data_IF_692070562551
#
_entry.id   IF_692070562551
#
_cell.length_a   1.000
_cell.length_b   1.000
_cell.length_c   1.000
_cell.angle_alpha   90.00
_cell.angle_beta   90.00
_cell.angle_gamma   90.00
#
_symmetry.space_group_name_H-M   'P 1'
#
loop_
_entity.id
_entity.type
_entity.pdbx_description
1 polymer ?
#
# COMPACT_ATOMS: atom_id res chain seq x y z
N UNK A 1 -59.48 31.26 -42.81
CA UNK A 1 -59.15 31.34 -41.07
C UNK A 1 -60.10 29.93 -41.21
N UNK A 2 -59.24 29.28 -40.81
CA UNK A 2 -59.34 27.42 -40.29
C UNK A 2 -58.30 27.03 -40.36
N UNK A 3 -57.27 26.76 -39.32
CA UNK A 3 -56.23 26.35 -39.17
C UNK A 3 -56.41 24.36 -38.52
N UNK A 4 -55.36 23.80 -39.13
CA UNK A 4 -55.75 22.50 -38.38
C UNK A 4 -54.52 22.76 -36.97
N UNK A 5 -55.13 21.62 -36.07
CA UNK A 5 -54.55 21.35 -34.73
C UNK A 5 -53.45 20.06 -34.87
N UNK A 6 -52.82 20.15 -34.41
CA UNK A 6 -51.60 18.72 -33.86
C UNK A 6 -50.80 19.01 -32.75
N UNK A 7 -51.16 18.19 -32.11
CA UNK A 7 -51.09 18.05 -30.48
C UNK A 7 -49.75 17.31 -30.20
N UNK A 8 -49.15 18.04 -28.79
CA UNK A 8 -48.97 17.46 -27.59
C UNK A 8 -47.71 16.63 -27.90
N UNK A 9 -46.17 17.02 -27.19
CA UNK A 9 -44.93 15.63 -27.00
C UNK A 9 -44.25 16.94 -26.13
N UNK A 10 -44.72 17.02 -25.05
CA UNK A 10 -43.56 16.99 -24.02
C UNK A 10 -42.96 16.12 -23.50
N UNK A 11 -41.34 16.28 -24.04
CA UNK A 11 -40.19 15.00 -23.98
C UNK A 11 -39.38 16.09 -22.76
N UNK A 12 -39.99 16.36 -21.97
CA UNK A 12 -39.10 17.50 -20.52
C UNK A 12 -38.40 15.76 -20.09
N UNK A 13 -37.03 15.80 -20.41
CA UNK A 13 -35.86 15.07 -20.15
C UNK A 13 -35.47 15.60 -18.63
N UNK A 14 -35.91 15.04 -18.12
CA UNK A 14 -36.12 15.67 -15.92
C UNK A 14 -34.38 15.03 -15.79
N UNK A 15 -32.99 15.76 -15.91
CA UNK A 15 -31.72 15.64 -15.70
C UNK A 15 -31.78 14.97 -14.13
N UNK A 16 -31.93 13.88 -13.77
CA UNK A 16 -31.77 13.21 -12.34
C UNK A 16 -30.47 14.20 -12.14
N UNK A 17 -30.46 14.38 -10.67
CA UNK A 17 -29.25 15.04 -9.96
C UNK A 17 -28.36 14.04 -9.56
N UNK A 18 -27.27 13.31 -10.12
CA UNK A 18 -26.40 12.55 -9.73
C UNK A 18 -26.10 13.42 -8.52
N UNK A 19 -26.21 12.33 -7.40
CA UNK A 19 -25.71 12.86 -6.17
C UNK A 19 -24.59 12.19 -5.99
N UNK A 20 -23.81 12.48 -6.02
CA UNK A 20 -22.11 11.51 -5.84
C UNK A 20 -21.89 12.15 -3.94
N UNK A 21 -22.45 10.92 -3.07
CA UNK A 21 -22.56 10.86 -2.04
C UNK A 21 -21.05 10.58 -1.34
N UNK A 22 -20.38 11.49 -1.71
CA UNK A 22 -19.09 11.07 -1.38
C UNK A 22 -19.02 12.54 0.06
N UNK A 23 -20.01 12.12 1.22
CA UNK A 23 -19.86 12.63 2.66
C UNK A 23 -18.45 12.97 3.12
N UNK A 24 -17.93 14.08 3.34
CA UNK A 24 -16.68 14.12 4.40
C UNK A 24 -16.79 12.94 5.43
N UNK A 25 -15.88 11.93 5.08
CA UNK A 25 -15.31 11.37 6.14
C UNK A 25 -14.18 12.49 7.21
N UNK A 26 -14.96 12.80 8.16
CA UNK A 26 -14.31 13.06 9.28
C UNK A 26 -14.06 11.99 10.16
N UNK A 27 -12.87 11.63 10.00
CA UNK A 27 -11.88 10.69 10.99
C UNK A 27 -12.16 11.50 12.03
N UNK A 28 -13.07 11.21 12.92
CA UNK A 28 -12.81 11.31 14.52
C UNK A 28 -11.64 10.55 15.15
N UNK A 29 -10.46 10.91 15.19
CA UNK A 29 -9.54 10.40 16.28
C UNK A 29 -10.20 10.38 17.63
N UNK A 30 -10.82 8.94 18.21
CA UNK A 30 -11.26 8.82 19.51
C UNK A 30 -9.79 8.16 19.91
N UNK A 31 -9.35 9.30 20.48
CA UNK A 31 -8.16 8.83 21.41
C UNK A 31 -8.96 8.48 22.52
N UNK A 32 -8.90 6.78 22.40
CA UNK A 32 -9.08 6.18 23.78
C UNK A 32 -7.70 5.70 24.52
N UNK A 33 -7.60 7.44 25.31
CA UNK A 33 -6.10 7.24 26.60
C UNK A 33 -6.06 5.72 27.25
N UNK A 34 -5.37 4.76 26.17
CA UNK A 34 -4.75 3.80 27.60
C UNK A 34 -2.95 4.33 27.87
N UNK A 35 -2.64 5.19 28.76
CA UNK A 35 -1.43 5.73 28.80
C UNK A 35 -0.82 4.54 28.73
N UNK A 36 0.77 4.77 28.42
CA UNK A 36 2.04 4.63 28.67
C UNK A 36 2.81 5.89 29.06
N UNK A 37 2.28 5.03 30.40
CA UNK A 37 3.48 6.17 31.82
C UNK A 37 4.96 5.74 31.82
N UNK A 38 5.66 7.25 30.93
CA UNK A 38 6.87 7.94 30.91
C UNK A 38 7.49 8.26 31.89
N UNK A 39 8.11 6.66 32.95
CA UNK A 39 8.88 6.94 33.51
C UNK A 39 10.07 7.58 33.42
N UNK A 40 10.40 9.05 33.71
CA UNK A 40 11.71 9.84 33.86
C UNK A 40 12.51 9.58 35.03
N UNK A 41 13.64 9.04 35.12
CA UNK A 41 14.89 8.60 36.35
C UNK A 41 15.77 8.20 36.27
N UNK A 42 16.69 9.32 35.42
CA UNK A 42 18.27 9.05 36.03
C UNK A 42 19.19 7.83 36.23
N UNK A 43 19.72 7.78 35.26
CA UNK A 43 21.12 6.83 35.12
C UNK A 43 21.92 7.04 36.85
N UNK A 44 22.49 5.75 36.80
CA UNK A 44 24.14 5.24 37.08
C UNK A 44 24.40 4.30 36.77
N UNK A 45 25.44 4.26 36.84
CA UNK A 45 26.76 3.03 36.46
C UNK A 45 26.49 1.72 37.00
N UNK A 46 27.13 0.65 36.37
CA UNK A 46 28.03 -0.16 36.73
C UNK A 46 27.80 -1.75 36.26
N UNK A 47 28.51 -1.55 35.32
CA UNK A 47 29.36 -3.68 35.04
C UNK A 47 27.83 -4.57 34.99
N UNK A 48 28.16 -4.98 33.19
CA UNK A 48 27.77 -6.71 33.57
C UNK A 48 28.59 -6.94 32.24
N UNK A 49 30.23 -7.81 32.72
CA UNK A 49 31.23 -7.56 31.15
C UNK A 49 31.07 -9.16 31.15
N UNK A 50 30.43 -10.13 29.90
CA UNK A 50 30.88 -11.01 29.60
C UNK A 50 30.27 -11.32 28.32
N UNK A 51 30.82 -11.89 27.30
CA UNK A 51 30.49 -12.16 25.94
C UNK A 51 29.24 -12.36 25.13
N UNK A 52 29.40 -11.64 24.28
CA UNK A 52 29.51 -11.90 22.76
C UNK A 52 29.81 -10.91 21.99
N UNK A 53 30.95 -10.89 21.69
CA UNK A 53 31.97 -9.96 20.45
C UNK A 53 32.20 -11.12 19.91
N UNK A 54 31.80 -10.82 18.15
CA UNK A 54 32.83 -11.03 16.88
C UNK A 54 31.91 -9.73 16.36
N UNK A 55 31.69 -8.93 16.09
CA UNK A 55 32.47 -8.22 14.95
C UNK A 55 31.59 -8.17 13.74
N UNK A 56 30.88 -6.99 12.95
CA UNK A 56 31.02 -6.11 12.47
C UNK A 56 31.41 -6.85 10.74
N UNK A 57 30.28 -6.92 9.97
CA UNK A 57 30.28 -7.11 8.75
C UNK A 57 29.31 -6.82 7.99
N UNK A 58 29.28 -5.44 6.93
CA UNK A 58 28.43 -5.04 5.62
C UNK A 58 27.28 -4.54 6.37
N UNK A 59 26.84 -3.26 5.99
CA UNK A 59 25.24 -2.62 4.99
C UNK A 59 25.45 -3.48 3.80
N UNK A 60 24.42 -4.71 4.39
CA UNK A 60 24.59 -5.77 3.81
C UNK A 60 23.07 -4.75 3.02
N UNK A 61 23.15 -4.42 1.12
CA UNK A 61 22.11 -4.21 0.27
C UNK A 61 20.86 -4.51 0.62
N UNK A 62 19.72 -4.55 1.11
CA UNK A 62 18.48 -5.38 1.85
C UNK A 62 18.09 -5.85 -0.13
N UNK A 63 18.71 -7.07 -0.51
CA UNK A 63 18.23 -7.70 -1.89
C UNK A 63 16.57 -8.01 -1.31
N UNK A 64 15.79 -8.12 -2.88
CA UNK A 64 14.21 -8.56 -2.40
C UNK A 64 14.16 -9.87 -2.56
N UNK A 65 12.92 -10.64 -1.94
CA UNK A 65 13.22 -11.88 -1.91
C UNK A 65 12.86 -12.77 -3.04
N UNK A 66 13.16 -13.68 -2.94
CA UNK A 66 13.26 -14.99 -4.19
C UNK A 66 11.64 -14.83 -4.71
N UNK A 67 10.88 -14.64 -3.89
CA UNK A 67 9.67 -14.57 -4.41
C UNK A 67 8.88 -13.62 -5.30
N UNK A 68 9.86 -12.57 -5.59
CA UNK A 68 9.71 -11.34 -6.22
C UNK A 68 10.51 -11.24 -7.35
N UNK A 69 10.20 -11.04 -8.81
CA UNK A 69 11.05 -11.46 -9.85
C UNK A 69 11.13 -9.80 -10.03
N UNK A 70 12.27 -9.16 -11.08
CA UNK A 70 12.63 -8.32 -12.26
C UNK A 70 11.89 -8.55 -13.36
N UNK A 71 10.96 -7.43 -13.81
CA UNK A 71 10.32 -7.24 -14.72
C UNK A 71 11.06 -6.28 -15.47
N UNK A 72 11.33 -6.29 -17.11
CA UNK A 72 11.16 -5.01 -17.50
C UNK A 72 10.02 -4.27 -17.89
N UNK A 73 10.09 -3.16 -17.58
CA UNK A 73 8.83 -2.08 -18.17
C UNK A 73 8.84 -1.54 -19.35
N UNK A 74 7.93 -0.89 -19.97
CA UNK A 74 7.96 0.42 -21.26
C UNK A 74 9.39 1.31 -20.96
N UNK A 75 10.12 1.84 -21.57
CA UNK A 75 10.78 2.78 -22.38
C UNK A 75 12.00 2.38 -21.31
N UNK A 76 12.78 0.89 -21.26
CA UNK A 76 13.77 0.32 -20.00
C UNK A 76 13.55 0.56 -18.62
N UNK A 77 12.44 0.72 -18.28
CA UNK A 77 12.05 0.79 -17.22
C UNK A 77 12.03 -0.69 -16.48
N UNK A 78 12.51 -0.64 -15.07
CA UNK A 78 13.05 -1.91 -14.15
C UNK A 78 11.63 -2.00 -13.13
N UNK A 79 11.15 -3.17 -12.78
CA UNK A 79 9.95 -3.74 -11.51
C UNK A 79 10.37 -4.48 -10.91
N UNK A 80 10.24 -4.67 -9.53
CA UNK A 80 10.53 -5.86 -8.57
C UNK A 80 8.92 -6.12 -8.65
N UNK A 81 8.27 -7.32 -9.22
CA UNK A 81 7.14 -7.70 -8.76
C UNK A 81 6.99 -9.03 -8.48
N UNK A 82 5.67 -8.84 -7.72
CA UNK A 82 5.28 -10.21 -6.92
C UNK A 82 3.85 -10.31 -7.17
N UNK A 83 3.16 -11.36 -7.43
CA UNK A 83 1.84 -12.25 -7.38
C UNK A 83 1.62 -12.82 -6.90
N UNK A 84 0.04 -13.08 -6.21
CA UNK A 84 -0.32 -13.75 -5.18
C UNK A 84 -1.87 -13.98 -5.44
N UNK A 85 -2.41 -15.11 -5.17
CA UNK A 85 -3.25 -15.57 -5.20
C UNK A 85 -4.00 -15.77 -3.66
N UNK A 86 -5.11 -14.91 -3.43
CA UNK A 86 -5.66 -14.99 -2.18
C UNK A 86 -6.94 -15.71 -2.22
N UNK A 87 -7.27 -15.97 -0.88
CA UNK A 87 -8.67 -17.09 -0.29
C UNK A 87 -9.89 -16.65 -1.34
N UNK A 88 -9.96 -15.03 -1.26
CA UNK A 88 -10.79 -14.72 -2.00
C UNK A 88 -10.79 -12.71 -2.01
N UNK A 89 -11.68 -12.33 -2.82
CA UNK A 89 -11.72 -11.13 -2.79
C UNK A 89 -11.68 -10.33 -1.46
N UNK A 90 -11.90 -10.67 -0.12
CA UNK A 90 -11.86 -9.79 0.83
C UNK A 90 -10.44 -9.76 1.73
N UNK A 91 -9.66 -10.81 1.56
CA UNK A 91 -8.35 -10.86 2.00
C UNK A 91 -7.74 -10.51 1.06
N UNK A 92 -7.70 -10.15 -0.33
CA UNK A 92 -6.75 -9.19 -1.46
C UNK A 92 -7.50 -8.26 -0.92
N UNK A 93 -8.33 -7.51 -0.70
CA UNK A 93 -8.49 -6.36 -0.12
C UNK A 93 -7.71 -5.96 1.53
N UNK A 94 -7.79 -7.04 2.22
CA UNK A 94 -7.19 -7.00 3.75
C UNK A 94 -5.76 -6.64 3.28
N UNK A 95 -5.12 -7.59 2.24
CA UNK A 95 -3.49 -7.32 2.23
C UNK A 95 -3.49 -6.40 1.58
N UNK A 96 -4.05 -5.93 0.45
CA UNK A 96 -3.73 -4.34 -0.01
C UNK A 96 -3.65 -3.26 1.18
N UNK A 97 -4.70 -3.17 1.93
CA UNK A 97 -4.75 -2.38 2.98
C UNK A 97 -3.64 -2.51 3.86
N UNK A 98 -2.75 -3.63 4.29
CA UNK A 98 -1.67 -3.50 4.81
C UNK A 98 -0.63 -3.41 4.14
N UNK A 99 -0.40 -3.51 3.16
CA UNK A 99 0.63 -3.05 2.22
C UNK A 99 0.33 -1.95 1.80
N UNK A 100 -0.96 -0.89 1.94
CA UNK A 100 -0.72 0.25 1.65
C UNK A 100 -0.33 1.30 2.73
N UNK A 101 -0.28 -0.05 4.23
CA UNK A 101 0.40 1.18 5.87
C UNK A 101 1.38 1.09 5.62
N UNK A 102 2.01 0.08 4.97
CA UNK A 102 3.74 -0.16 5.05
C UNK A 102 3.95 0.62 4.15
N UNK A 103 3.64 0.79 2.87
CA UNK A 103 4.01 1.92 1.99
C UNK A 103 4.14 3.09 2.72
N UNK A 104 3.02 3.55 3.19
CA UNK A 104 2.76 5.02 3.48
C UNK A 104 3.87 5.76 4.75
N UNK A 105 4.24 4.13 5.61
CA UNK A 105 5.07 4.21 6.52
C UNK A 105 6.67 4.36 6.08
N UNK A 106 7.21 3.72 4.89
CA UNK A 106 8.35 3.88 4.22
C UNK A 106 8.24 4.99 2.91
N UNK A 107 7.14 6.43 2.79
CA UNK A 107 7.06 6.90 1.72
C UNK A 107 7.78 6.44 0.33
N UNK A 108 7.19 5.11 0.03
CA UNK A 108 6.94 4.57 -0.87
C UNK A 108 6.28 3.67 -1.31
N UNK A 109 5.04 3.95 -2.70
CA UNK A 109 4.55 3.57 -2.96
C UNK A 109 4.44 2.86 -3.76
N UNK A 110 4.15 1.15 -4.13
CA UNK A 110 3.80 0.57 -4.85
C UNK A 110 2.41 0.91 -6.01
N UNK A 111 2.89 0.09 -6.67
CA UNK A 111 1.23 0.10 -7.91
C UNK A 111 0.99 -1.68 -7.59
N UNK A 112 -0.34 -1.53 -7.28
CA UNK A 112 -1.52 -2.36 -6.74
C UNK A 112 -2.49 -2.90 -7.92
N UNK A 113 -2.37 -4.14 -8.52
CA UNK A 113 -3.04 -4.62 -9.22
C UNK A 113 -3.83 -5.60 -8.43
N UNK A 114 -5.30 -5.65 -8.35
CA UNK A 114 -6.58 -6.34 -8.57
C UNK A 114 -7.01 -6.70 -9.40
N UNK A 115 -7.09 -7.52 -9.62
CA UNK A 115 -8.07 -8.76 -10.70
C UNK A 115 -7.96 -9.70 -10.49
N UNK A 116 -9.08 -9.93 -11.65
CA UNK A 116 -9.37 -11.55 -11.37
C UNK A 116 -10.60 -12.25 -10.23
N UNK A 117 -10.91 -11.32 -9.31
CA UNK A 117 -11.70 -11.50 -7.87
C UNK A 117 -10.71 -11.42 -7.10
N UNK A 118 -9.09 -11.92 -7.24
CA UNK A 118 -8.53 -12.36 -6.32
C UNK A 118 -7.04 -12.52 -6.08
N UNK A 119 -6.55 -12.05 -7.98
CA UNK A 119 -5.16 -12.02 -7.70
C UNK A 119 -4.39 -10.90 -7.91
N UNK A 120 -3.97 -10.37 -7.01
CA UNK A 120 -2.78 -9.52 -6.68
C UNK A 120 -1.91 -9.53 -7.05
N UNK A 121 -1.39 -8.57 -8.20
CA UNK A 121 -0.05 -8.25 -8.43
C UNK A 121 0.40 -6.58 -7.80
N UNK A 122 1.94 -6.76 -6.98
CA UNK A 122 2.17 -5.67 -6.55
C UNK A 122 3.61 -5.38 -7.49
N UNK A 123 3.93 -4.24 -7.97
CA UNK A 123 5.46 -3.64 -8.58
C UNK A 123 5.56 -3.02 -7.58
N UNK A 124 6.64 -2.07 -7.59
CA UNK A 124 7.87 -1.63 -7.19
C UNK A 124 8.71 -1.09 -7.95
N UNK A 125 8.81 0.20 -8.35
CA UNK A 125 10.07 0.98 -9.07
C UNK A 125 10.01 2.37 -8.22
N UNK A 126 10.90 2.97 -8.57
CA UNK A 126 11.36 4.30 -7.92
C UNK A 126 11.31 5.44 -8.76
N UNK A 127 10.32 6.15 -9.26
CA UNK A 127 9.42 6.88 -10.53
C UNK A 127 10.44 8.16 -10.70
N UNK A 128 11.32 8.18 -9.14
CA UNK A 128 12.00 9.77 -9.38
C UNK A 128 13.41 9.34 -9.80
N UNK A 129 13.66 8.39 -9.67
CA UNK A 129 14.88 7.62 -10.24
C UNK A 129 14.91 7.14 -11.81
N UNK A 130 14.09 7.56 -12.46
CA UNK A 130 13.39 7.19 -13.60
C UNK A 130 13.20 5.43 -13.82
N UNK A 131 11.83 5.60 -13.43
CA UNK A 131 11.82 4.13 -12.77
C UNK A 131 12.40 2.95 -12.70
N UNK A 132 13.24 2.47 -12.51
CA UNK A 132 14.42 1.69 -11.72
C UNK A 132 14.06 1.53 -9.97
N UNK A 133 14.39 0.09 -10.49
CA UNK A 133 14.25 -0.27 -9.25
C UNK A 133 15.46 0.05 -8.14
N UNK A 134 15.45 0.51 -6.66
CA UNK A 134 16.52 0.98 -6.23
C UNK A 134 16.04 0.41 -4.69
N UNK A 135 17.18 0.53 -3.78
CA UNK A 135 17.22 -0.10 -2.58
C UNK A 135 15.83 0.07 -1.86
N UNK A 136 15.41 0.93 -1.76
CA UNK A 136 13.73 1.63 -1.20
C UNK A 136 12.55 0.32 -1.14
N UNK A 137 12.74 0.35 -3.06
CA UNK A 137 11.96 -0.85 -3.48
C UNK A 137 12.23 -2.28 -3.14
N UNK A 138 13.52 -2.29 -2.58
CA UNK A 138 13.98 -3.77 -1.71
C UNK A 138 13.57 -4.11 -0.44
N UNK A 139 13.55 -2.64 -0.11
CA UNK A 139 13.07 -3.01 1.54
C UNK A 139 12.14 -2.59 1.82
N UNK A 140 11.15 -2.04 0.63
CA UNK A 140 9.79 -2.31 0.61
C UNK A 140 9.08 -4.16 0.46
N UNK A 141 9.63 -4.24 -0.75
CA UNK A 141 9.39 -5.98 -1.03
C UNK A 141 9.83 -6.58 0.52
N UNK A 142 10.95 -6.62 1.00
CA UNK A 142 11.17 -7.07 2.15
C UNK A 142 9.93 -7.25 3.53
N UNK A 143 9.61 -6.16 3.83
CA UNK A 143 8.27 -5.58 4.53
C UNK A 143 7.37 -6.60 4.72
N UNK A 144 6.46 -6.77 2.98
CA UNK A 144 6.13 -6.96 2.08
C UNK A 144 6.32 -8.55 2.43
N UNK A 145 7.32 -9.05 2.43
CA UNK A 145 7.25 -10.47 2.16
C UNK A 145 7.12 -11.06 3.65
N UNK A 146 7.17 -10.40 4.70
CA UNK A 146 7.27 -10.45 6.55
C UNK A 146 6.08 -10.66 6.80
N UNK A 147 5.37 -10.11 6.13
CA UNK A 147 3.71 -9.76 6.13
C UNK A 147 3.30 -10.95 5.45
N UNK A 148 3.71 -11.54 4.55
CA UNK A 148 3.00 -12.82 3.77
C UNK A 148 3.16 -13.98 4.41
N UNK A 149 4.38 -14.22 5.28
CA UNK A 149 4.51 -14.95 6.21
C UNK A 149 3.77 -15.41 7.58
N UNK A 150 3.29 -14.07 7.75
CA UNK A 150 3.21 -14.36 8.96
C UNK A 150 1.13 -14.80 8.80
N UNK A 151 1.30 -15.29 7.58
CA UNK A 151 -0.35 -15.65 7.19
C UNK A 151 -0.38 -16.82 7.01
N UNK A 152 0.45 -17.72 6.77
CA UNK A 152 0.78 -19.61 6.61
C UNK A 152 0.70 -19.94 7.96
#
# INVERSE_FOLDING_TARGET
>A
MLGPTEARGDGGGKRLPVRNNYGKVQLKIVSRERGWAVNDQQVTDHQNTAANSTADTAATGSTAPQTWHRQAGPNDSQLLVRELTCANFMQAIELINQVAQLAEAADHHPDLHLTSYKQLRIELSSHHAGHIVTERDHRLAVQIEALLDRRE
#
